data_IF_799309127076
#
_entry.id   IF_799309127076
#
_cell.length_a   1.000
_cell.length_b   1.000
_cell.length_c   1.000
_cell.angle_alpha   90.00
_cell.angle_beta   90.00
_cell.angle_gamma   90.00
#
_symmetry.space_group_name_H-M   'P 1'
#
loop_
_entity.id
_entity.type
_entity.pdbx_description
1 polymer ?
#
# COMPACT_ATOMS: atom_id res chain seq x y z
N UNK A 1 -13.80 -3.20 5.43
CA UNK A 1 -14.36 -2.92 4.01
C UNK A 1 -12.40 -2.97 3.32
N UNK A 2 -11.94 -3.59 2.76
CA UNK A 2 -10.41 -3.89 1.89
C UNK A 2 -10.77 -2.60 1.17
N UNK A 3 -9.99 -1.75 0.79
CA UNK A 3 -10.00 -1.25 -0.49
C UNK A 3 -9.32 -2.13 -1.44
N UNK A 4 -10.20 -1.45 -2.54
CA UNK A 4 -10.20 -2.00 -3.58
C UNK A 4 -8.83 -2.11 -4.33
N UNK A 5 -7.64 -1.33 -4.16
CA UNK A 5 -6.44 -0.91 -4.64
C UNK A 5 -5.09 -1.30 -3.25
N UNK A 6 -6.00 -2.18 -2.25
CA UNK A 6 -4.95 -2.54 -1.38
C UNK A 6 -4.17 -3.76 -2.53
N UNK A 7 -4.42 -4.55 -2.72
CA UNK A 7 -4.04 -5.77 -3.41
C UNK A 7 -3.41 -5.42 -4.28
N UNK A 8 -3.32 -3.82 -5.12
CA UNK A 8 -3.03 -3.69 -6.22
C UNK A 8 -1.08 -3.13 -5.85
N UNK A 9 -1.82 -2.23 -4.57
CA UNK A 9 -0.55 -1.60 -4.05
C UNK A 9 -0.01 -2.59 -3.02
N UNK A 10 -0.21 -4.03 -2.89
CA UNK A 10 0.66 -4.96 -2.03
C UNK A 10 1.53 -5.60 -2.87
N UNK A 11 1.01 -6.28 -4.17
CA UNK A 11 1.10 -6.77 -5.65
C UNK A 11 2.60 -5.51 -6.05
N UNK A 12 2.58 -4.52 -5.99
CA UNK A 12 3.26 -3.42 -6.91
C UNK A 12 4.69 -3.78 -5.34
N UNK A 13 4.07 -3.35 -4.09
CA UNK A 13 5.28 -3.54 -2.89
C UNK A 13 5.94 -4.61 -3.15
N UNK A 14 5.69 -6.05 -3.45
CA UNK A 14 6.76 -7.68 -2.89
C UNK A 14 7.35 -7.52 -4.84
N UNK A 15 6.51 -6.68 -6.04
CA UNK A 15 6.86 -6.19 -6.84
C UNK A 15 8.43 -5.23 -6.51
N UNK A 16 8.56 -4.82 -5.62
CA UNK A 16 9.65 -3.51 -5.53
C UNK A 16 9.48 -2.47 -6.35
N UNK A 17 8.26 -2.20 -7.02
CA UNK A 17 7.57 -1.14 -7.80
C UNK A 17 7.24 0.27 -6.85
N UNK A 18 6.51 -0.20 -6.11
CA UNK A 18 6.41 1.26 -5.01
C UNK A 18 6.97 1.53 -3.92
N UNK A 19 7.24 2.29 -3.53
CA UNK A 19 8.27 3.03 -2.18
C UNK A 19 7.26 3.61 -1.23
N UNK A 20 7.56 3.65 -0.26
CA UNK A 20 6.79 3.93 1.62
C UNK A 20 6.34 5.61 0.69
N UNK A 21 7.02 5.96 0.06
CA UNK A 21 6.61 7.50 -0.32
C UNK A 21 5.07 7.23 -1.31
N UNK A 22 5.07 6.27 -1.96
CA UNK A 22 4.25 6.09 -3.11
C UNK A 22 2.74 5.72 -2.48
N UNK A 23 3.42 4.78 -1.39
CA UNK A 23 1.97 4.61 0.11
C UNK A 23 1.42 5.69 0.59
N UNK A 24 2.64 5.83 0.54
CA UNK A 24 1.83 7.31 2.13
C UNK A 24 0.82 8.24 1.07
N UNK A 25 1.61 8.51 -0.31
CA UNK A 25 1.00 9.31 -0.89
C UNK A 25 -0.71 9.01 -1.64
N UNK A 26 -0.72 7.56 -1.23
CA UNK A 26 -2.41 6.93 -1.53
C UNK A 26 -2.39 7.05 -0.23
N UNK A 27 -1.96 6.74 0.98
CA UNK A 27 -3.33 7.05 1.83
C UNK A 27 -3.54 8.41 1.85
N UNK A 28 -2.98 9.41 1.50
CA UNK A 28 -3.68 10.99 1.82
C UNK A 28 -4.16 11.33 0.74
N UNK A 29 -4.57 10.30 -0.64
CA UNK A 29 -5.60 10.63 -1.51
C UNK A 29 -6.19 9.65 -1.40
N UNK A 30 -6.28 8.88 -0.22
CA UNK A 30 -7.87 7.99 -0.05
C UNK A 30 -7.88 6.72 -0.75
N UNK A 31 -6.49 6.53 -1.44
CA UNK A 31 -6.89 5.15 -2.21
C UNK A 31 -6.94 3.72 -1.38
N UNK A 32 -5.83 3.76 -0.28
CA UNK A 32 -5.80 2.99 0.92
C UNK A 32 -5.76 3.81 2.35
N UNK A 33 -5.97 2.75 3.15
CA UNK A 33 -6.27 3.39 4.47
C UNK A 33 -4.90 3.07 5.30
N UNK A 34 -4.67 4.13 6.58
CA UNK A 34 -2.98 3.87 7.20
C UNK A 34 -3.12 2.31 7.51
N UNK A 35 -4.11 1.90 8.47
CA UNK A 35 -3.81 0.44 8.52
C UNK A 35 -3.46 -0.37 7.05
N UNK A 36 -3.83 -0.48 6.23
CA UNK A 36 -3.40 -1.62 4.98
C UNK A 36 -2.32 -0.79 4.32
N UNK A 37 -1.74 0.55 4.49
CA UNK A 37 -0.16 0.59 4.49
C UNK A 37 0.38 0.27 5.59
N UNK A 38 -0.01 0.14 6.72
CA UNK A 38 0.79 -0.70 7.58
C UNK A 38 1.34 -2.43 7.30
N UNK A 39 -0.15 -2.93 6.82
CA UNK A 39 0.05 -4.22 6.55
C UNK A 39 1.10 -4.42 5.08
N UNK A 40 1.06 -3.71 4.37
CA UNK A 40 1.49 -3.55 2.82
C UNK A 40 3.40 -3.52 3.46
N UNK A 41 3.61 -2.71 4.76
CA UNK A 41 5.16 -2.33 5.02
C UNK A 41 5.73 -3.71 5.72
N UNK A 42 4.69 -4.18 7.06
CA UNK A 42 4.66 -5.45 7.56
C UNK A 42 5.33 -6.69 6.33
N UNK A 43 4.39 -6.53 4.92
CA UNK A 43 4.73 -7.15 4.22
C UNK A 43 6.34 -7.28 3.54
N UNK A 44 6.92 -8.29 3.92
CA UNK A 44 8.60 -8.52 3.64
C UNK A 44 8.79 -8.22 2.09
N UNK A 45 9.33 -7.44 1.49
CA UNK A 45 9.61 -7.57 0.36
C UNK A 45 10.57 -8.36 -0.35
#
# INVERSE_FOLDING_TARGET
MASRLFNYFLMCWINGTVTEQQLETAVAKGYITQEEKENILATPR
#
